data_IF_036991360655
#
_entry.id   IF_036991360655
#
_cell.length_a   1.000
_cell.length_b   1.000
_cell.length_c   1.000
_cell.angle_alpha   90.00
_cell.angle_beta   90.00
_cell.angle_gamma   90.00
#
_symmetry.space_group_name_H-M   'P 1'
#
loop_
_entity.id
_entity.type
_entity.pdbx_description
1 polymer ?
#
# COMPACT_ATOMS: atom_id res chain seq x y z
N UNK A 1 -8.23 -10.78 -15.12
CA UNK A 1 -7.03 -10.82 -14.33
C UNK A 1 -7.51 -10.04 -12.87
N UNK A 2 -7.71 -10.94 -11.81
CA UNK A 2 -7.78 -10.75 -10.11
C UNK A 2 -7.19 -9.15 -10.21
N UNK A 3 -8.18 -8.09 -9.24
CA UNK A 3 -7.31 -7.07 -8.62
C UNK A 3 -6.34 -7.79 -7.78
N UNK A 4 -5.44 -7.06 -7.62
CA UNK A 4 -3.98 -6.90 -6.41
C UNK A 4 -4.82 -6.34 -5.03
N UNK A 5 -4.72 -7.70 -4.49
CA UNK A 5 -5.28 -7.44 -3.02
C UNK A 5 -4.55 -6.63 -1.77
N UNK A 6 -5.03 -6.26 -1.24
CA UNK A 6 -4.21 -5.49 -0.12
C UNK A 6 -2.79 -6.16 1.13
N UNK A 7 -2.88 -7.40 0.86
CA UNK A 7 -2.20 -8.08 0.88
C UNK A 7 -0.71 -8.18 0.33
N UNK A 8 -1.34 -8.24 -0.97
CA UNK A 8 -0.06 -8.56 -1.90
C UNK A 8 0.42 -6.48 -2.28
N UNK A 9 0.03 -5.84 -2.07
CA UNK A 9 0.74 -4.22 -2.15
C UNK A 9 1.43 -4.00 -0.79
N UNK A 10 0.78 -4.42 0.49
CA UNK A 10 1.90 -4.59 1.56
C UNK A 10 2.81 -5.25 1.09
N UNK A 11 2.99 -6.61 0.90
CA UNK A 11 4.04 -7.35 0.37
C UNK A 11 5.24 -5.95 -0.14
N UNK A 12 4.56 -5.35 -1.82
CA UNK A 12 5.72 -4.36 -2.33
C UNK A 12 5.74 -3.12 -1.28
N UNK A 13 5.39 -2.66 -0.51
CA UNK A 13 5.55 -1.82 0.38
C UNK A 13 6.21 -1.89 1.41
N UNK A 14 6.61 -3.22 2.16
CA UNK A 14 7.69 -3.69 2.58
C UNK A 14 9.10 -3.86 1.57
N UNK A 15 9.19 -4.30 0.49
CA UNK A 15 10.06 -4.03 -0.45
C UNK A 15 10.52 -2.37 -0.90
N UNK A 16 10.08 -1.94 -0.96
CA UNK A 16 9.98 -0.75 -1.09
C UNK A 16 10.74 -0.08 0.17
N UNK A 17 10.27 -0.14 1.54
CA UNK A 17 10.88 0.66 2.32
C UNK A 17 12.15 -0.04 2.89
N UNK A 18 12.18 -1.00 2.45
CA UNK A 18 13.62 -1.88 2.42
C UNK A 18 14.55 -1.36 1.63
N UNK A 19 14.21 -0.77 0.63
CA UNK A 19 15.34 0.11 0.00
C UNK A 19 15.15 1.52 0.39
N UNK A 20 14.64 2.14 1.35
CA UNK A 20 14.46 3.54 1.76
C UNK A 20 15.23 3.88 2.73
N UNK A 21 16.75 5.22 3.08
CA UNK A 21 17.29 5.24 4.54
C UNK A 21 17.26 5.09 5.63
N UNK A 22 15.49 5.44 5.90
CA UNK A 22 14.99 5.56 6.69
C UNK A 22 13.79 4.30 7.88
N UNK A 23 13.63 3.59 6.51
CA UNK A 23 12.69 2.22 6.40
C UNK A 23 11.07 2.83 6.42
N UNK A 24 10.89 4.38 5.79
CA UNK A 24 9.57 4.99 5.71
C UNK A 24 9.35 5.45 4.56
N UNK A 25 8.49 5.79 3.97
CA UNK A 25 8.00 6.75 3.01
C UNK A 25 6.33 7.41 3.45
N UNK A 26 6.39 8.59 2.62
CA UNK A 26 4.76 9.08 2.53
C UNK A 26 4.40 7.75 1.71
N UNK A 27 2.86 8.08 1.94
CA UNK A 27 1.96 7.54 0.70
C UNK A 27 1.75 8.03 -0.31
N UNK A 28 1.85 9.01 -0.90
CA UNK A 28 2.02 9.92 -2.09
C UNK A 28 3.61 9.08 -2.69
N UNK A 29 4.66 8.78 -2.19
CA UNK A 29 5.82 8.54 -2.77
C UNK A 29 5.82 6.85 -3.06
N UNK A 30 4.66 6.32 -1.98
CA UNK A 30 4.63 4.45 -2.29
C UNK A 30 3.89 4.86 -3.98
N UNK A 31 2.78 5.75 -3.82
CA UNK A 31 1.74 5.30 -5.03
C UNK A 31 2.84 5.75 -6.16
N UNK A 32 3.67 6.22 -6.12
CA UNK A 32 4.07 6.95 -7.25
C UNK A 32 5.41 5.76 -7.45
N UNK A 33 6.19 4.86 -6.49
CA UNK A 33 6.90 3.85 -7.12
C UNK A 33 6.32 2.66 -7.22
N UNK A 34 5.19 2.28 -6.48
CA UNK A 34 4.40 1.13 -6.46
C UNK A 34 4.17 0.53 -8.07
N UNK A 35 3.95 1.22 -8.97
CA UNK A 35 3.27 1.03 -10.67
C UNK A 35 5.02 0.72 -10.97
N UNK A 36 6.04 1.15 -10.29
CA UNK A 36 7.82 0.87 -11.28
C UNK A 36 8.01 -0.25 -10.54
N UNK A 37 7.02 -0.88 -9.85
CA UNK A 37 7.80 -2.61 -9.08
C UNK A 37 7.14 -3.81 -9.26
N UNK A 38 5.69 -3.45 -9.84
CA UNK A 38 4.92 -4.50 -10.27
C UNK A 38 3.93 -3.86 -11.34
N UNK A 39 3.42 -4.56 -12.13
CA UNK A 39 2.22 -4.37 -13.31
C UNK A 39 1.16 -4.62 -12.82
N UNK A 40 0.51 -3.30 -12.88
CA UNK A 40 -1.12 -3.61 -12.85
C UNK A 40 -2.25 -3.78 -13.50
N UNK A 41 -3.20 -4.32 -13.76
CA UNK A 41 -4.27 -4.93 -14.27
C UNK A 41 -5.22 -3.83 -14.72
N UNK A 42 -5.91 -4.26 -15.59
CA UNK A 42 -6.94 -2.90 -15.97
C UNK A 42 -7.76 -3.24 -14.98
N UNK A 43 -8.21 -3.73 -14.10
CA UNK A 43 -8.90 -3.78 -13.06
C UNK A 43 -8.37 -2.35 -11.96
N UNK A 44 -6.96 -3.03 -12.38
CA UNK A 44 -6.31 -1.92 -10.55
C UNK A 44 -6.37 -0.73 -11.36
N UNK A 45 -5.80 -0.32 -12.34
CA UNK A 45 -5.87 0.83 -12.70
C UNK A 45 -7.12 1.57 -12.81
N UNK A 46 -8.48 1.15 -12.72
CA UNK A 46 -9.87 1.81 -13.01
C UNK A 46 -10.00 2.52 -11.94
N UNK A 47 -11.06 3.75 -12.17
CA UNK A 47 -11.45 4.63 -11.07
C UNK A 47 -12.51 3.70 -10.24
N UNK A 48 -12.07 4.13 -8.65
CA UNK A 48 -13.14 3.27 -7.71
C UNK A 48 -14.46 4.15 -7.64
N UNK A 49 -15.02 3.42 -7.27
CA UNK A 49 -16.79 3.67 -7.55
C UNK A 49 -17.32 4.56 -6.39
N UNK A 50 -16.32 4.44 -5.15
CA UNK A 50 -16.62 4.89 -4.34
C UNK A 50 -15.36 6.15 -3.72
N UNK A 51 -14.50 6.28 -4.12
CA UNK A 51 -13.72 7.46 -3.95
C UNK A 51 -13.08 8.02 -5.10
N UNK A 52 -13.52 9.73 -5.56
CA UNK A 52 -13.26 10.03 -6.71
C UNK A 52 -11.71 10.49 -6.73
N UNK A 53 -11.22 10.13 -7.98
CA UNK A 53 -9.65 10.31 -7.88
C UNK A 53 -8.76 9.85 -7.24
N UNK A 54 -9.34 8.50 -7.24
CA UNK A 54 -8.49 7.03 -6.69
C UNK A 54 -8.46 6.39 -7.51
N UNK A 55 -7.67 5.67 -7.81
CA UNK A 55 -7.87 4.26 -8.88
C UNK A 55 -8.13 3.18 -7.47
N UNK A 56 -8.16 1.78 -8.22
CA UNK A 56 -8.79 0.65 -7.30
C UNK A 56 -7.65 0.39 -6.68
N UNK A 57 -6.66 0.51 -7.21
CA UNK A 57 -5.05 0.03 -6.30
C UNK A 57 -4.49 0.81 -5.61
N UNK A 58 -4.83 2.21 -5.66
CA UNK A 58 -4.42 3.48 -4.60
C UNK A 58 -4.92 3.24 -3.16
N UNK A 59 -6.47 2.98 -3.91
CA UNK A 59 -7.07 2.49 -2.30
C UNK A 59 -6.90 1.48 -1.70
N UNK A 60 -6.37 0.50 -1.88
CA UNK A 60 -5.46 -0.71 -1.61
C UNK A 60 -4.74 -0.27 -0.32
N UNK A 61 -3.35 0.68 -0.83
CA UNK A 61 -2.79 1.21 0.28
C UNK A 61 -3.69 1.94 1.19
N UNK A 62 -4.35 2.54 0.80
CA UNK A 62 -4.80 3.23 1.81
C UNK A 62 -5.91 2.60 2.70
N UNK A 63 -6.04 1.66 2.51
CA UNK A 63 -6.97 0.15 3.24
C UNK A 63 -5.78 -0.35 4.18
N UNK A 64 -4.48 -0.35 3.96
CA UNK A 64 -3.28 -0.79 4.95
C UNK A 64 -3.59 -0.08 6.37
N UNK A 65 -4.23 1.49 6.33
CA UNK A 65 -3.72 1.88 7.69
C UNK A 65 -5.51 1.67 7.78
N UNK A 66 -6.28 1.74 6.69
CA UNK A 66 -7.93 2.13 7.42
C UNK A 66 -7.95 0.32 7.88
N UNK A 67 -7.67 -0.59 7.66
CA UNK A 67 -7.66 -1.81 8.09
C UNK A 67 -7.00 -2.41 9.54
N UNK A 68 -5.74 -1.55 9.25
CA UNK A 68 -4.85 -1.94 10.83
C UNK A 68 -5.05 -2.55 12.26
N UNK A 69 -6.76 -3.04 12.83
CA UNK A 69 -7.01 -3.53 13.54
C UNK A 69 -7.14 -4.94 13.19
N UNK A 70 -7.41 -4.93 11.64
CA UNK A 70 -8.09 -7.04 11.26
C UNK A 70 -7.02 -7.55 11.39
N UNK A 71 -7.64 -8.72 11.34
CA UNK A 71 -6.39 -10.05 11.63
C UNK A 71 -5.70 -9.79 10.02
N UNK A 72 -4.46 -9.95 9.75
CA UNK A 72 -4.14 -10.39 8.46
C UNK A 72 -3.87 -8.84 7.93
N UNK A 73 -3.99 -8.12 8.13
CA UNK A 73 -3.08 -6.55 7.55
C UNK A 73 -2.32 -6.34 8.44
N UNK A 74 -0.87 -5.82 7.35
CA UNK A 74 0.28 -6.07 7.60
C UNK A 74 0.44 -4.83 8.70
N UNK A 75 -0.13 -3.97 9.03
CA UNK A 75 0.16 -3.38 10.49
C UNK A 75 -0.02 -4.15 11.46
N UNK A 76 -1.67 -4.66 11.82
CA UNK A 76 -1.93 -5.23 12.44
C UNK A 76 -0.87 -6.85 13.16
N UNK A 77 -0.36 -7.34 11.85
CA UNK A 77 0.87 -8.57 11.87
C UNK A 77 1.75 -7.95 12.49
N UNK A 78 2.43 -6.18 12.52
CA UNK A 78 3.52 -6.26 13.10
C UNK A 78 4.44 -5.73 11.84
N UNK A 79 3.74 -6.22 10.48
CA UNK A 79 5.12 -5.30 9.34
C UNK A 79 5.14 -4.84 8.88
N UNK A 80 4.09 -3.79 9.17
CA UNK A 80 4.82 -2.37 8.96
C UNK A 80 3.73 -1.61 10.02
N UNK A 81 4.08 -0.35 10.03
CA UNK A 81 3.63 0.71 11.27
C UNK A 81 3.32 2.28 10.49
N UNK A 82 2.15 2.35 10.96
CA UNK A 82 1.80 3.62 10.41
C UNK A 82 2.38 5.05 11.10
N UNK A 83 2.73 5.76 9.94
CA UNK A 83 3.52 7.23 10.35
C UNK A 83 2.73 7.86 10.37
N UNK A 84 2.81 9.39 10.67
CA UNK A 84 2.14 10.86 10.24
C UNK A 84 2.20 10.59 8.25
N UNK A 85 1.29 10.52 7.87
CA UNK A 85 1.28 10.73 6.16
C UNK A 85 1.77 9.80 5.47
N UNK A 86 2.17 8.81 6.06
CA UNK A 86 3.32 7.20 5.58
C UNK A 86 2.87 6.06 6.41
N UNK A 87 3.84 5.34 6.02
CA UNK A 87 3.88 3.74 6.25
C UNK A 87 5.61 3.39 6.68
N UNK A 88 6.16 2.60 7.30
CA UNK A 88 7.12 2.61 7.78
C UNK A 88 7.68 1.08 8.08
N UNK A 89 8.78 0.64 8.11
CA UNK A 89 9.27 -0.47 9.12
C UNK A 89 9.32 -0.39 10.19
N UNK A 90 8.93 -1.76 10.60
CA UNK A 90 9.11 -1.83 12.44
C UNK A 90 10.80 -1.68 12.78
N UNK A 91 10.83 -1.10 14.45
CA UNK A 91 12.10 -0.75 14.79
C UNK A 91 12.80 0.22 14.36
#
# INVERSE_FOLDING_TARGET
>A
MARITEAEIADVVVEILQDRPHGRSSIADLVDEIPNRIELSAEDLAMSQTRNNERVWEQQVRNITSHKESPGNAIYEGRLVAVPGGLALPG
#
